data_IF_043201799697
#
_entry.id   IF_043201799697
#
_cell.length_a   1.000
_cell.length_b   1.000
_cell.length_c   1.000
_cell.angle_alpha   90.00
_cell.angle_beta   90.00
_cell.angle_gamma   90.00
#
_symmetry.space_group_name_H-M   'P 1'
#
loop_
_entity.id
_entity.type
_entity.pdbx_description
1 polymer ?
#
# COMPACT_ATOMS: atom_id res chain seq x y z
N UNK A 1 41.33 -5.57 63.93
CA UNK A 1 41.96 -4.27 63.02
C UNK A 1 40.08 -4.15 62.36
N UNK A 2 40.71 -2.96 61.91
CA UNK A 2 39.47 -1.83 60.90
C UNK A 2 37.99 -2.10 61.28
N UNK A 3 37.58 -1.09 60.84
CA UNK A 3 36.63 0.57 61.74
C UNK A 3 34.87 0.02 61.15
N UNK A 4 34.02 0.47 61.22
CA UNK A 4 32.57 0.31 60.96
C UNK A 4 32.26 1.44 60.01
N UNK A 5 30.69 1.83 59.95
CA UNK A 5 29.65 1.34 59.16
C UNK A 5 29.24 2.27 58.27
N UNK A 6 27.83 1.75 57.51
CA UNK A 6 27.02 2.67 57.14
C UNK A 6 26.74 3.76 55.83
N UNK A 7 25.85 3.98 55.16
CA UNK A 7 25.61 4.12 53.53
C UNK A 7 25.87 3.13 52.24
N UNK A 8 24.94 3.72 51.04
CA UNK A 8 23.66 4.30 50.88
C UNK A 8 22.64 3.27 50.80
N UNK A 9 21.53 3.73 50.99
CA UNK A 9 20.54 3.83 49.77
C UNK A 9 21.15 4.18 48.26
N UNK A 10 20.67 3.42 47.22
CA UNK A 10 20.73 3.84 45.77
C UNK A 10 19.65 3.86 44.97
N UNK A 11 18.86 4.58 44.92
CA UNK A 11 17.65 5.76 44.60
C UNK A 11 18.00 5.44 42.94
N UNK A 12 16.83 5.27 42.24
CA UNK A 12 16.29 5.23 40.47
C UNK A 12 17.62 4.44 39.59
N UNK A 13 17.38 4.38 38.85
CA UNK A 13 16.15 4.51 37.76
C UNK A 13 15.09 3.58 37.38
N UNK A 14 13.90 3.56 38.10
CA UNK A 14 12.78 4.06 37.14
C UNK A 14 13.21 5.26 36.44
N UNK A 15 13.16 4.38 34.66
CA UNK A 15 13.07 5.73 33.52
C UNK A 15 11.87 6.93 34.10
N UNK A 16 12.29 8.38 34.04
CA UNK A 16 11.40 9.08 34.54
C UNK A 16 10.24 8.51 33.76
N UNK A 17 8.72 8.61 33.98
CA UNK A 17 7.39 8.83 33.59
C UNK A 17 7.97 10.11 32.61
N UNK A 18 8.42 9.65 31.51
CA UNK A 18 8.78 10.91 30.65
C UNK A 18 7.98 12.26 30.65
N UNK A 19 8.07 13.45 31.22
CA UNK A 19 7.52 14.18 31.93
C UNK A 19 6.03 14.05 30.38
N UNK A 20 4.75 14.23 30.83
CA UNK A 20 3.72 14.50 30.44
C UNK A 20 4.12 15.84 30.12
N UNK A 21 4.65 16.21 28.55
CA UNK A 21 5.10 17.21 28.21
C UNK A 21 3.36 17.36 27.22
N UNK A 22 2.80 17.61 27.89
CA UNK A 22 1.38 18.63 27.16
C UNK A 22 1.25 18.18 25.59
N UNK A 23 0.21 17.72 24.83
CA UNK A 23 -0.10 18.27 23.69
C UNK A 23 0.33 19.96 23.29
N UNK A 24 0.13 20.38 23.79
CA UNK A 24 0.56 21.86 23.97
C UNK A 24 2.06 22.07 23.40
N UNK A 25 2.53 21.80 24.42
CA UNK A 25 4.23 21.90 24.13
C UNK A 25 5.12 21.72 22.83
N UNK A 26 4.38 20.38 22.51
CA UNK A 26 4.57 20.00 20.55
C UNK A 26 4.34 21.36 19.92
N UNK A 27 2.89 21.41 20.39
CA UNK A 27 2.39 21.94 18.99
C UNK A 27 2.94 23.28 18.92
N UNK A 28 2.94 24.04 20.00
CA UNK A 28 3.40 25.17 20.04
C UNK A 28 5.08 25.35 19.67
N UNK A 29 5.96 23.86 19.78
CA UNK A 29 7.07 24.42 19.25
C UNK A 29 7.22 24.45 17.57
N UNK A 30 5.92 23.32 17.01
CA UNK A 30 5.79 23.45 15.71
C UNK A 30 5.35 24.87 15.43
N UNK A 31 3.74 25.65 15.84
CA UNK A 31 3.65 26.67 15.10
C UNK A 31 4.98 27.84 15.19
N UNK A 32 6.19 28.06 16.37
CA UNK A 32 7.08 28.73 16.48
C UNK A 32 8.24 28.38 15.44
N UNK A 33 8.43 26.82 14.80
CA UNK A 33 9.04 26.43 13.27
C UNK A 33 8.20 27.43 12.33
N UNK A 34 6.93 27.02 12.07
CA UNK A 34 6.06 27.81 11.07
C UNK A 34 6.18 28.84 11.06
N UNK A 35 6.29 29.68 12.03
CA UNK A 35 6.19 31.11 11.93
C UNK A 35 7.46 31.57 11.90
N UNK A 36 8.42 31.02 12.08
CA UNK A 36 9.92 31.39 11.72
C UNK A 36 9.93 31.08 10.33
N UNK A 37 9.52 29.83 9.68
CA UNK A 37 9.42 30.03 8.32
C UNK A 37 8.84 31.30 7.23
N UNK A 38 7.57 31.51 8.21
CA UNK A 38 7.27 32.89 7.32
C UNK A 38 7.18 34.06 7.35
N UNK A 39 8.42 34.62 8.67
CA UNK A 39 8.90 35.38 9.28
C UNK A 39 10.10 35.34 7.98
N UNK A 40 10.41 33.94 7.94
CA UNK A 40 12.08 34.12 7.28
C UNK A 40 13.16 34.64 8.02
N UNK A 41 12.81 33.98 9.79
CA UNK A 41 14.08 34.45 10.97
C UNK A 41 14.81 32.75 10.44
N UNK A 42 16.17 33.14 9.88
CA UNK A 42 17.08 31.95 9.43
C UNK A 42 17.72 30.99 11.06
N UNK A 43 17.81 31.93 11.98
CA UNK A 43 18.28 31.70 12.97
C UNK A 43 17.24 30.72 13.97
N UNK A 44 16.16 31.18 14.18
CA UNK A 44 15.06 30.35 14.69
C UNK A 44 14.73 29.05 14.20
N UNK A 45 14.61 29.56 12.24
CA UNK A 45 14.33 27.70 11.88
C UNK A 45 15.63 27.18 12.25
N UNK A 46 17.21 27.64 12.24
CA UNK A 46 17.97 26.59 12.70
C UNK A 46 18.06 25.93 14.16
N UNK A 47 17.30 26.97 15.09
CA UNK A 47 17.23 26.25 16.27
C UNK A 47 16.07 25.43 16.71
N UNK A 48 14.95 25.83 16.15
CA UNK A 48 13.92 24.86 15.80
C UNK A 48 13.53 23.39 15.07
N UNK A 49 15.03 22.96 14.58
CA UNK A 49 15.37 22.02 13.73
C UNK A 49 16.38 21.53 14.06
N UNK A 50 16.58 19.58 14.08
CA UNK A 50 17.32 18.61 14.32
C UNK A 50 18.40 18.74 13.37
N UNK A 51 20.09 19.71 13.27
CA UNK A 51 20.71 19.37 12.11
C UNK A 51 21.65 17.73 12.26
N UNK A 52 22.03 17.46 11.04
CA UNK A 52 22.96 16.04 11.51
C UNK A 52 22.82 15.22 10.40
N UNK A 53 23.39 14.25 9.90
CA UNK A 53 23.68 13.05 9.43
C UNK A 53 22.24 12.45 9.28
N UNK A 54 21.53 12.12 8.87
CA UNK A 54 20.27 11.44 8.55
C UNK A 54 19.84 10.82 7.52
N UNK A 55 19.13 9.51 7.62
CA UNK A 55 18.70 8.25 6.82
C UNK A 55 18.22 8.96 5.51
N UNK A 56 17.80 8.34 4.71
CA UNK A 56 17.29 9.00 3.50
C UNK A 56 15.53 9.40 4.08
N UNK A 57 14.78 8.17 5.07
CA UNK A 57 13.30 8.11 5.27
C UNK A 57 13.02 9.76 6.33
N UNK A 58 14.36 10.46 6.93
CA UNK A 58 14.35 11.38 7.39
C UNK A 58 14.36 12.97 6.99
N UNK A 59 14.30 12.92 5.24
CA UNK A 59 15.01 14.00 4.19
C UNK A 59 13.86 15.11 4.32
N UNK A 60 13.75 16.35 4.70
CA UNK A 60 12.53 16.95 3.97
C UNK A 60 13.16 18.00 3.19
N UNK A 61 12.20 18.86 2.63
CA UNK A 61 12.58 19.86 1.77
C UNK A 61 13.17 20.88 2.39
N UNK A 62 12.99 21.37 3.48
CA UNK A 62 13.90 22.17 3.92
C UNK A 62 15.12 21.95 4.32
N UNK A 63 15.69 20.94 4.36
CA UNK A 63 16.77 20.31 4.16
C UNK A 63 17.87 19.91 3.11
N UNK A 64 17.16 19.50 2.13
CA UNK A 64 17.16 19.25 0.91
C UNK A 64 17.76 20.91 -0.28
N UNK A 65 17.07 21.62 -0.04
CA UNK A 65 17.22 22.88 -0.17
C UNK A 65 18.07 23.41 -0.05
N UNK A 66 18.56 23.50 1.51
CA UNK A 66 19.68 24.03 1.95
C UNK A 66 20.88 23.13 2.16
N UNK A 67 20.75 21.75 1.61
CA UNK A 67 21.97 21.50 1.15
C UNK A 67 21.92 21.52 -0.13
N UNK A 68 21.56 22.13 -1.39
CA UNK A 68 21.75 22.98 -2.66
C UNK A 68 21.94 24.02 -2.58
N UNK A 69 21.56 24.83 -1.96
CA UNK A 69 21.43 26.03 -1.91
C UNK A 69 21.53 27.16 -0.56
N UNK A 70 22.08 26.61 0.36
CA UNK A 70 22.16 27.07 1.67
C UNK A 70 21.26 27.33 2.10
N UNK A 71 21.40 27.56 3.74
CA UNK A 71 19.97 28.20 4.65
C UNK A 71 19.17 29.24 4.15
N UNK A 72 19.84 30.51 4.64
CA UNK A 72 19.06 31.68 4.04
C UNK A 72 18.46 31.60 2.48
N UNK A 73 18.72 31.23 1.73
CA UNK A 73 17.95 31.00 0.43
C UNK A 73 16.83 29.83 0.65
N UNK A 74 17.62 28.73 0.96
CA UNK A 74 15.99 27.58 1.27
C UNK A 74 14.80 28.27 2.08
N UNK A 75 15.44 29.17 3.46
CA UNK A 75 14.36 29.73 4.19
C UNK A 75 13.64 30.76 3.28
N UNK A 76 14.18 31.69 2.27
CA UNK A 76 13.73 32.89 1.82
C UNK A 76 12.23 31.70 0.84
N UNK A 77 12.67 30.58 -0.25
CA UNK A 77 12.11 29.65 -1.09
C UNK A 77 10.98 29.78 -0.25
N UNK A 78 10.88 28.40 0.93
CA UNK A 78 10.02 28.35 1.73
C UNK A 78 9.09 29.25 2.57
N UNK A 79 9.70 30.59 2.66
CA UNK A 79 8.60 31.44 3.07
C UNK A 79 7.91 32.22 2.17
N UNK A 80 7.47 32.13 0.86
CA UNK A 80 6.65 32.59 -0.18
C UNK A 80 5.90 31.67 0.41
N UNK A 81 5.90 30.55 0.85
CA UNK A 81 4.49 29.50 1.03
C UNK A 81 4.08 29.77 2.14
N UNK A 82 4.93 29.49 3.25
CA UNK A 82 4.62 29.80 4.45
C UNK A 82 3.85 31.00 5.04
N UNK A 83 4.35 32.11 4.43
CA UNK A 83 3.85 34.03 4.43
C UNK A 83 2.03 33.50 4.30
N UNK A 84 1.50 32.51 3.17
CA UNK A 84 0.31 32.31 2.69
C UNK A 84 -0.46 31.29 3.20
N UNK A 85 0.20 30.31 3.67
CA UNK A 85 -0.55 28.85 4.68
C UNK A 85 -1.19 29.20 5.68
N UNK A 86 -1.83 28.42 5.65
CA UNK A 86 -2.91 28.59 7.22
C UNK A 86 -2.51 27.00 7.56
N UNK A 87 -2.15 26.70 8.70
CA UNK A 87 -1.44 25.12 9.47
C UNK A 87 -2.85 24.78 10.32
N UNK A 88 -3.31 24.15 10.86
CA UNK A 88 -4.50 23.45 11.70
C UNK A 88 -3.98 22.14 12.10
N UNK A 89 -3.66 22.23 13.40
CA UNK A 89 -3.24 20.76 13.70
C UNK A 89 -4.45 19.75 14.01
N UNK A 90 -4.25 19.02 13.29
CA UNK A 90 -5.13 17.97 13.76
C UNK A 90 -5.53 16.90 15.07
N UNK A 91 -4.13 16.49 15.19
CA UNK A 91 -3.85 15.49 16.08
C UNK A 91 -2.49 15.75 16.02
N UNK A 92 -1.74 14.54 17.60
CA UNK A 92 -0.24 14.29 17.93
C UNK A 92 -0.35 12.77 18.28
N UNK A 93 0.44 12.41 17.79
CA UNK A 93 0.47 10.80 17.99
C UNK A 93 1.95 10.72 18.96
N UNK A 94 2.21 10.50 19.95
CA UNK A 94 3.38 10.23 20.79
C UNK A 94 3.92 8.83 20.21
N UNK A 95 5.61 8.56 20.11
CA UNK A 95 6.01 7.36 19.37
C UNK A 95 6.77 6.77 20.82
N UNK A 96 7.02 5.85 20.45
CA UNK A 96 7.82 4.83 21.48
C UNK A 96 8.87 5.16 21.84
N UNK A 97 9.20 6.08 21.14
CA UNK A 97 11.08 5.82 21.60
C UNK A 97 11.57 7.68 22.13
N UNK A 98 9.93 8.01 22.24
CA UNK A 98 10.15 9.39 23.00
C UNK A 98 9.72 10.72 22.05
N UNK A 99 9.82 10.35 20.42
CA UNK A 99 9.75 11.27 19.31
C UNK A 99 8.19 11.13 18.89
N UNK A 100 7.85 12.19 18.85
CA UNK A 100 6.04 12.73 18.66
C UNK A 100 5.95 13.20 17.30
N UNK A 101 4.69 12.65 16.56
CA UNK A 101 3.81 12.84 15.00
C UNK A 101 2.99 13.87 15.53
N UNK A 102 3.03 14.96 14.50
CA UNK A 102 1.94 15.96 14.45
C UNK A 102 1.38 16.51 12.88
N UNK A 103 0.00 15.62 13.52
CA UNK A 103 -0.69 16.15 11.92
C UNK A 103 -1.21 17.40 11.59
N UNK A 104 -0.72 18.13 10.39
CA UNK A 104 -1.05 19.21 10.43
C UNK A 104 -2.13 19.10 9.06
N UNK A 105 -3.05 19.94 8.56
CA UNK A 105 -3.83 20.17 7.65
C UNK A 105 -3.12 21.79 7.14
N UNK A 106 -2.67 21.91 6.44
CA UNK A 106 -1.91 23.14 5.28
C UNK A 106 -3.65 23.45 4.19
N UNK A 107 -3.68 24.58 4.94
CA UNK A 107 -4.98 25.24 3.45
C UNK A 107 -4.15 26.32 3.10
N UNK A 108 -4.39 26.30 1.61
CA UNK A 108 -3.86 27.63 0.89
C UNK A 108 -4.66 28.47 0.20
N UNK A 109 -4.15 29.91 -0.35
CA UNK A 109 -5.08 30.81 -0.32
C UNK A 109 -6.11 30.36 -1.29
N UNK A 110 -5.70 29.91 -2.64
CA UNK A 110 -6.55 29.20 -3.59
C UNK A 110 -7.25 28.10 -3.20
N UNK A 111 -7.96 27.56 -1.83
CA UNK A 111 -8.52 27.03 -1.21
C UNK A 111 -7.75 25.28 -1.58
N UNK A 112 -6.96 24.89 -2.14
CA UNK A 112 -6.04 24.12 -1.69
C UNK A 112 -5.67 23.52 -0.23
N UNK A 113 -5.90 22.03 -0.17
CA UNK A 113 -5.40 21.45 1.45
C UNK A 113 -4.20 20.47 1.17
N UNK A 114 -3.47 20.78 1.99
CA UNK A 114 -2.17 19.35 2.09
C UNK A 114 -2.14 19.40 3.40
N UNK A 115 -2.32 17.64 3.61
CA UNK A 115 -2.03 16.98 5.13
C UNK A 115 -0.85 16.89 5.10
N UNK A 116 -0.30 17.32 6.61
CA UNK A 116 1.63 17.01 6.44
C UNK A 116 1.40 16.13 8.26
N UNK A 117 2.63 15.29 8.17
CA UNK A 117 2.77 15.03 9.66
C UNK A 117 4.45 15.60 9.77
N UNK A 118 4.49 16.15 10.65
CA UNK A 118 5.79 16.76 10.92
C UNK A 118 6.40 15.55 12.06
N UNK A 119 7.61 15.35 11.96
CA UNK A 119 8.38 13.97 13.22
C UNK A 119 8.92 15.23 14.04
N UNK A 120 8.72 15.28 15.69
CA UNK A 120 9.23 16.16 16.42
C UNK A 120 9.93 15.43 17.08
N UNK A 121 11.04 15.51 17.26
CA UNK A 121 12.18 14.71 18.89
C UNK A 121 12.69 16.26 19.81
N UNK A 122 12.50 15.37 20.72
CA UNK A 122 12.80 16.01 22.40
C UNK A 122 14.26 15.98 21.87
N UNK A 123 14.48 17.74 22.33
CA UNK A 123 15.98 17.93 22.41
C UNK A 123 16.49 19.12 23.85
N UNK A 124 16.79 18.36 24.85
CA UNK A 124 16.73 18.86 26.37
C UNK A 124 15.26 19.54 26.66
N UNK A 125 15.00 20.60 27.13
CA UNK A 125 13.62 21.03 27.28
C UNK A 125 12.65 21.63 26.34
N UNK A 126 13.03 21.19 25.00
CA UNK A 126 11.87 21.64 24.02
C UNK A 126 11.89 20.05 22.92
N UNK A 127 10.23 20.47 22.17
CA UNK A 127 10.65 19.60 20.99
C UNK A 127 11.25 20.27 20.05
N UNK A 128 12.01 19.76 18.66
CA UNK A 128 12.38 20.28 17.34
C UNK A 128 12.07 19.20 16.44
N UNK A 129 12.25 20.03 15.27
CA UNK A 129 11.52 19.32 13.88
C UNK A 129 12.71 18.96 13.29
N UNK A 130 12.16 17.46 13.18
CA UNK A 130 13.16 16.39 12.54
C UNK A 130 13.02 16.92 11.35
N UNK A 131 11.60 16.24 10.33
CA UNK A 131 10.82 16.27 9.41
C UNK A 131 9.93 16.54 9.31
N UNK A 132 9.06 17.25 8.16
CA UNK A 132 8.06 17.72 7.58
C UNK A 132 7.73 17.00 5.87
N UNK A 133 6.60 16.13 6.34
CA UNK A 133 6.58 15.70 5.07
C UNK A 133 4.63 15.42 4.86
N UNK A 134 4.36 15.40 3.63
CA UNK A 134 3.18 15.08 3.11
C UNK A 134 2.58 13.88 3.80
N UNK A 135 1.33 13.87 4.30
CA UNK A 135 0.49 12.89 5.65
C UNK A 135 0.31 11.85 4.29
N UNK A 136 0.34 12.34 3.54
CA UNK A 136 -0.29 11.56 2.21
C UNK A 136 0.75 9.98 1.91
N UNK A 137 2.03 10.29 2.13
CA UNK A 137 3.05 9.56 1.69
C UNK A 137 3.43 8.20 2.60
N UNK A 138 2.65 7.84 3.84
CA UNK A 138 2.67 6.50 4.34
C UNK A 138 1.28 5.91 4.10
N UNK A 139 0.21 6.42 3.47
CA UNK A 139 -0.98 5.60 2.95
C UNK A 139 -0.65 5.06 1.74
N UNK A 140 -1.20 3.54 1.95
CA UNK A 140 -1.44 2.75 1.08
C UNK A 140 -2.77 2.87 0.89
N UNK A 141 -3.02 3.12 -0.39
CA UNK A 141 -4.42 3.43 -1.42
C UNK A 141 -4.85 2.86 -2.24
N UNK A 142 -5.63 1.70 -2.20
CA UNK A 142 -6.65 0.31 -3.34
C UNK A 142 -7.40 1.17 -3.69
N UNK A 143 -7.82 1.29 -4.84
CA UNK A 143 -8.88 1.86 -5.50
C UNK A 143 -9.03 0.72 -6.40
N UNK A 144 -10.52 0.21 -5.99
CA UNK A 144 -11.18 -0.57 -6.79
C UNK A 144 -12.09 0.25 -7.57
N UNK A 145 -11.92 -0.23 -9.26
CA UNK A 145 -12.10 -0.09 -10.38
C UNK A 145 -13.67 -0.70 -10.47
N UNK A 146 -14.75 -0.06 -10.73
CA UNK A 146 -16.33 -0.07 -11.07
C UNK A 146 -16.70 0.40 -12.42
N UNK A 147 -17.14 -0.30 -13.30
CA UNK A 147 -18.14 0.16 -14.11
C UNK A 147 -19.48 0.58 -14.03
N UNK A 148 -20.16 0.33 -12.72
CA UNK A 148 -21.15 0.97 -12.42
C UNK A 148 -21.11 2.33 -12.02
N UNK A 149 -21.41 3.25 -12.32
CA UNK A 149 -21.11 4.65 -11.91
C UNK A 149 -21.76 4.90 -10.05
N UNK A 150 -22.49 4.49 -9.86
CA UNK A 150 -23.07 4.57 -8.51
C UNK A 150 -22.75 2.68 -7.36
N UNK A 151 -21.95 2.05 -7.50
CA UNK A 151 -21.45 0.47 -6.56
C UNK A 151 -22.00 1.09 -5.47
N UNK A 152 -23.19 0.59 -4.85
CA UNK A 152 -23.80 0.43 -3.32
C UNK A 152 -22.79 -0.69 -2.55
N UNK A 153 -22.28 -0.14 -1.85
CA UNK A 153 -21.97 -1.37 -0.74
C UNK A 153 -23.12 -1.91 0.25
N UNK A 154 -23.34 -3.05 0.65
CA UNK A 154 -24.25 -3.51 1.97
C UNK A 154 -23.57 -3.68 2.96
N UNK A 155 -22.66 -2.79 3.70
CA UNK A 155 -21.85 -3.03 4.90
C UNK A 155 -22.10 -4.16 5.89
N UNK A 156 -23.57 -4.29 6.33
CA UNK A 156 -23.82 -5.22 6.58
C UNK A 156 -23.86 -6.66 6.28
N UNK A 157 -24.38 -6.60 5.07
CA UNK A 157 -23.96 -8.22 4.06
C UNK A 157 -22.51 -8.18 4.43
N UNK A 158 -21.26 -6.75 4.02
CA UNK A 158 -20.54 -7.32 3.83
C UNK A 158 -19.54 -7.69 5.15
N UNK A 159 -19.87 -7.48 6.00
CA UNK A 159 -19.80 -7.33 7.89
C UNK A 159 -20.10 -9.34 7.80
N UNK A 160 -21.00 -9.34 7.69
CA UNK A 160 -21.55 -10.65 7.78
C UNK A 160 -20.70 -11.59 7.08
N UNK A 161 -20.96 -11.62 5.66
CA UNK A 161 -19.97 -12.46 5.07
C UNK A 161 -18.26 -12.45 5.47
N UNK A 162 -17.42 -11.22 5.67
CA UNK A 162 -16.28 -11.42 6.35
C UNK A 162 -16.34 -12.46 6.99
N UNK A 163 -17.12 -11.98 8.53
CA UNK A 163 -16.87 -12.89 9.52
C UNK A 163 -17.19 -14.22 9.30
N UNK A 164 -18.25 -14.66 8.54
CA UNK A 164 -18.41 -16.28 8.08
C UNK A 164 -17.14 -16.76 7.29
N UNK A 165 -16.53 -16.19 6.89
CA UNK A 165 -15.34 -16.61 5.79
C UNK A 165 -13.69 -16.68 6.84
N UNK A 166 -13.37 -15.46 7.55
CA UNK A 166 -12.59 -14.60 7.74
C UNK A 166 -12.56 -14.65 9.55
N UNK A 167 -13.82 -15.28 10.23
CA UNK A 167 -14.36 -14.59 11.82
C UNK A 167 -14.35 -13.06 11.70
N UNK A 168 -14.57 -12.48 13.11
CA UNK A 168 -14.83 -11.53 13.42
C UNK A 168 -13.85 -10.45 13.56
N UNK A 169 -12.99 -10.48 12.71
CA UNK A 169 -11.83 -9.50 12.52
C UNK A 169 -11.41 -8.50 11.57
N UNK A 170 -12.77 -8.45 10.64
CA UNK A 170 -13.72 -6.71 10.61
C UNK A 170 -14.66 -6.50 10.48
N UNK A 171 -14.72 -4.96 10.76
CA UNK A 171 -16.35 -4.23 10.28
C UNK A 171 -16.39 -3.26 9.53
N UNK A 172 -17.29 -3.49 8.91
CA UNK A 172 -17.25 -1.95 8.05
C UNK A 172 -18.65 -1.08 7.90
N UNK A 173 -18.35 -0.23 7.93
CA UNK A 173 -19.50 0.88 8.83
C UNK A 173 -19.11 1.75 7.19
N UNK A 174 -20.73 2.36 7.02
CA UNK A 174 -20.81 3.14 5.74
C UNK A 174 -22.11 4.47 6.40
N UNK A 175 -21.36 5.52 6.05
CA UNK A 175 -22.79 6.38 5.88
C UNK A 175 -22.52 7.31 4.26
N UNK A 176 -23.82 6.24 3.38
CA UNK A 176 -23.70 6.50 1.92
C UNK A 176 -22.61 5.82 1.37
N UNK A 177 -21.47 6.13 0.59
CA UNK A 177 -20.56 5.85 -0.11
C UNK A 177 -19.01 6.13 0.80
N UNK A 178 -19.33 6.82 2.11
CA UNK A 178 -18.06 7.54 3.34
C UNK A 178 -18.21 6.71 4.05
N UNK A 179 -16.96 5.91 4.70
CA UNK A 179 -16.92 5.03 5.75
C UNK A 179 -15.54 4.89 6.29
N UNK A 180 -15.73 3.35 7.20
CA UNK A 180 -14.52 2.90 7.24
C UNK A 180 -14.67 1.44 7.50
N UNK A 181 -13.67 0.67 7.42
CA UNK A 181 -13.38 -0.67 7.60
C UNK A 181 -12.70 -0.43 8.61
N UNK A 182 -13.19 -1.42 10.00
CA UNK A 182 -11.79 -1.43 11.19
C UNK A 182 -11.59 -2.74 11.67
N UNK A 183 -10.67 -3.17 12.04
CA UNK A 183 -9.99 -4.48 12.90
C UNK A 183 -10.85 -4.44 14.21
N UNK A 184 -11.53 -5.92 14.46
CA UNK A 184 -12.21 -5.52 15.43
C UNK A 184 -11.05 -5.73 17.02
N UNK A 185 -10.07 -6.43 16.73
CA UNK A 185 -9.17 -6.53 17.99
C UNK A 185 -7.65 -5.61 17.68
N UNK A 186 -7.68 -5.04 16.80
CA UNK A 186 -6.56 -3.98 16.86
C UNK A 186 -7.18 -2.70 16.64
N UNK A 187 -6.01 -1.87 16.23
CA UNK A 187 -6.32 -0.15 16.16
C UNK A 187 -6.13 0.16 14.81
N UNK A 188 -6.58 -0.83 14.18
CA UNK A 188 -6.32 -1.14 12.29
C UNK A 188 -7.64 -0.11 11.81
N UNK A 189 -7.12 1.00 11.33
CA UNK A 189 -8.94 1.25 10.53
C UNK A 189 -8.19 1.97 9.18
N UNK A 190 -9.29 1.05 8.09
CA UNK A 190 -8.72 2.13 6.37
C UNK A 190 -10.26 2.73 6.19
N UNK A 191 -9.89 4.08 5.75
CA UNK A 191 -10.74 4.17 5.71
C UNK A 191 -11.55 3.96 3.87
N UNK A 192 -12.54 4.27 4.01
CA UNK A 192 -13.77 3.74 2.14
C UNK A 192 -14.12 4.98 2.01
N UNK A 193 -14.11 4.96 0.85
CA UNK A 193 -14.47 6.48 -0.16
C UNK A 193 -14.95 5.86 -1.44
N UNK A 194 -16.29 6.05 -1.75
CA UNK A 194 -16.49 6.72 -3.47
C UNK A 194 -17.67 6.84 -3.30
N UNK A 195 -18.93 6.96 -5.10
CA UNK A 195 -17.84 6.60 -5.90
C UNK A 195 -16.97 7.96 -6.25
N UNK A 196 -15.78 7.83 -6.87
CA UNK A 196 -14.84 9.21 -7.61
C UNK A 196 -14.57 8.59 -9.05
N UNK A 197 -14.93 10.04 -9.65
CA UNK A 197 -14.56 10.02 -11.01
C UNK A 197 -13.43 9.19 -11.84
N UNK A 198 -13.58 8.09 -12.59
CA UNK A 198 -12.12 7.46 -12.68
C UNK A 198 -10.96 8.08 -13.47
N UNK A 199 -12.19 8.87 -14.53
CA UNK A 199 -11.14 9.55 -15.43
C UNK A 199 -10.16 10.49 -15.43
N UNK A 200 -10.48 11.37 -14.78
CA UNK A 200 -9.65 12.65 -14.26
C UNK A 200 -8.23 12.01 -13.27
N UNK A 201 -8.78 10.65 -12.71
CA UNK A 201 -7.56 9.81 -11.26
C UNK A 201 -6.89 9.15 -12.82
N UNK A 202 -7.32 8.34 -13.56
CA UNK A 202 -6.49 7.82 -14.66
C UNK A 202 -5.33 8.07 -15.43
N UNK A 203 -6.26 9.61 -15.59
CA UNK A 203 -4.54 10.14 -16.65
C UNK A 203 -3.25 10.12 -15.54
N UNK A 204 -4.05 10.84 -14.34
CA UNK A 204 -2.75 11.13 -13.02
C UNK A 204 -2.11 9.67 -12.96
N UNK A 205 -2.35 9.08 -12.90
CA UNK A 205 -1.81 7.31 -12.85
C UNK A 205 -0.91 6.54 -13.87
N UNK A 206 -1.75 7.21 -15.08
CA UNK A 206 -1.11 6.49 -16.61
C UNK A 206 0.25 6.53 -16.60
N UNK A 207 0.91 5.51 -17.07
CA UNK A 207 2.09 5.53 -17.32
C UNK A 207 2.85 4.62 -18.99
N UNK A 208 3.91 5.16 -19.33
CA UNK A 208 4.05 4.54 -20.52
C UNK A 208 4.12 2.69 -20.34
N UNK A 209 4.23 2.70 -19.42
CA UNK A 209 4.29 0.67 -19.10
C UNK A 209 3.21 0.08 -18.62
N UNK A 210 1.87 1.14 -17.99
CA UNK A 210 0.85 0.36 -17.57
C UNK A 210 -0.39 1.36 -17.87
N UNK A 211 -1.21 0.80 -18.52
CA UNK A 211 -2.18 1.34 -18.78
C UNK A 211 -3.63 0.91 -18.28
N UNK A 212 -4.29 1.92 -17.66
CA UNK A 212 -4.98 1.24 -16.67
C UNK A 212 -6.72 1.46 -17.05
N UNK A 213 -7.26 0.00 -16.65
CA UNK A 213 -7.89 -0.21 -17.37
C UNK A 213 -9.53 1.02 -17.26
N UNK A 214 -10.48 1.13 -18.18
CA UNK A 214 -11.04 1.77 -18.90
C UNK A 214 -12.38 1.54 -17.49
N UNK A 215 -12.74 2.24 -16.43
CA UNK A 215 -14.03 2.30 -15.55
C UNK A 215 -14.72 3.81 -15.38
N UNK A 216 -15.66 3.18 -14.68
CA UNK A 216 -16.59 4.89 -15.00
C UNK A 216 -15.98 5.64 -13.21
N UNK A 217 -15.88 4.92 -12.08
CA UNK A 217 -15.52 5.44 -10.90
C UNK A 217 -14.78 4.61 -10.23
N UNK A 218 -14.30 4.48 -9.11
CA UNK A 218 -13.49 4.24 -8.40
C UNK A 218 -13.84 4.27 -6.87
N UNK A 219 -13.74 3.45 -6.02
CA UNK A 219 -14.07 3.40 -4.69
C UNK A 219 -12.29 3.26 -3.84
N UNK A 220 -12.08 3.96 -2.89
CA UNK A 220 -10.94 4.16 -1.96
C UNK A 220 -10.96 3.54 -1.15
N UNK A 221 -10.09 2.63 -1.29
CA UNK A 221 -9.72 1.88 0.28
C UNK A 221 -8.26 2.17 0.65
N UNK A 222 -8.19 2.77 1.96
CA UNK A 222 -7.05 3.68 2.54
C UNK A 222 -6.49 3.45 3.87
N UNK A 223 -5.31 2.79 3.72
CA UNK A 223 -5.20 3.32 5.45
C UNK A 223 -3.56 3.43 5.37
N UNK A 224 -3.39 4.06 7.04
CA UNK A 224 -1.92 4.12 7.10
C UNK A 224 -1.17 3.10 7.58
N UNK A 225 -0.51 2.49 7.82
CA UNK A 225 0.23 1.36 8.09
C UNK A 225 0.53 1.15 9.29
N UNK A 226 0.53 0.38 10.69
CA UNK A 226 1.32 0.29 11.46
C UNK A 226 3.14 0.35 11.04
N UNK A 227 3.86 1.19 11.97
CA UNK A 227 5.31 1.05 12.23
C UNK A 227 5.60 -0.06 12.39
N UNK A 228 5.66 -1.15 13.54
CA UNK A 228 6.60 -1.88 13.44
C UNK A 228 5.85 -3.35 12.30
N UNK A 229 7.29 -3.96 12.24
CA UNK A 229 7.42 -4.52 10.67
C UNK A 229 6.30 -5.88 10.73
N UNK A 230 6.09 -6.79 11.80
CA UNK A 230 5.01 -7.35 12.03
C UNK A 230 3.99 -7.22 11.45
N UNK A 231 3.59 -5.92 12.87
CA UNK A 231 1.85 -6.07 12.41
C UNK A 231 1.31 -4.98 11.42
N UNK A 232 2.72 -4.18 10.24
CA UNK A 232 2.54 -3.82 9.27
C UNK A 232 2.54 -4.67 8.28
N UNK A 233 2.67 -5.83 8.19
CA UNK A 233 2.86 -7.46 7.09
C UNK A 233 1.30 -7.22 7.64
N UNK A 234 0.65 -7.94 8.49
CA UNK A 234 -0.54 -8.50 9.04
C UNK A 234 -1.71 -7.60 8.84
N UNK A 235 -1.40 -6.05 8.63
CA UNK A 235 -2.56 -4.64 8.90
C UNK A 235 -2.34 -4.95 7.02
N UNK A 236 -0.88 -4.43 6.22
CA UNK A 236 -1.84 -5.04 4.73
C UNK A 236 -2.15 -5.84 4.41
N UNK A 237 -2.06 -7.42 4.70
CA UNK A 237 -2.83 -8.17 4.65
C UNK A 237 -4.38 -8.12 4.75
N UNK A 238 -4.86 -7.63 5.84
CA UNK A 238 -6.02 -7.32 6.11
C UNK A 238 -6.78 -6.19 5.36
N UNK A 239 -6.11 -5.33 4.69
CA UNK A 239 -6.46 -4.44 3.91
C UNK A 239 -6.35 -4.88 2.43
N UNK A 240 -5.60 -5.75 1.96
CA UNK A 240 -5.79 -6.27 0.61
C UNK A 240 -7.28 -7.34 0.95
N UNK A 241 -7.09 -8.30 1.95
CA UNK A 241 -8.27 -8.89 1.57
C UNK A 241 -9.52 -7.72 2.08
N UNK A 242 -9.44 -6.84 2.34
CA UNK A 242 -10.84 -5.39 2.56
C UNK A 242 -11.04 -5.38 1.53
N UNK A 243 -10.26 -4.98 0.70
CA UNK A 243 -10.52 -4.32 -0.51
C UNK A 243 -10.61 -5.01 -1.65
N UNK A 244 -10.50 -6.91 -1.50
CA UNK A 244 -10.60 -7.47 -2.31
C UNK A 244 -12.22 -8.06 -2.39
N UNK A 245 -12.49 -8.27 -0.76
CA UNK A 245 -14.03 -8.50 -1.04
C UNK A 245 -14.94 -7.29 -1.32
N UNK A 246 -14.34 -6.35 -1.18
CA UNK A 246 -14.96 -5.08 -1.04
C UNK A 246 -15.62 -5.31 -3.03
N UNK A 247 -14.43 -5.66 -3.41
CA UNK A 247 -14.18 -5.31 -4.82
C UNK A 247 -15.14 -6.61 -5.53
N UNK A 248 -15.36 -7.72 -4.75
CA UNK A 248 -16.41 -8.77 -5.31
C UNK A 248 -17.63 -8.41 -5.02
N UNK A 249 -18.01 -7.82 -3.70
CA UNK A 249 -19.22 -7.08 -3.06
C UNK A 249 -19.83 -6.42 -4.22
N UNK A 250 -19.28 -5.14 -4.80
CA UNK A 250 -19.40 -4.28 -6.09
C UNK A 250 -19.14 -4.91 -7.90
N UNK A 251 -19.11 -6.03 -7.64
CA UNK A 251 -18.73 -6.54 -8.66
C UNK A 251 -17.56 -6.06 -9.77
N UNK A 252 -16.71 -5.33 -9.24
CA UNK A 252 -15.45 -4.93 -9.50
C UNK A 252 -14.43 -5.64 -10.34
N UNK A 253 -14.27 -5.31 -11.13
CA UNK A 253 -13.12 -5.89 -12.51
C UNK A 253 -11.52 -6.10 -12.01
N UNK A 254 -11.31 -4.92 -11.18
CA UNK A 254 -10.18 -4.22 -10.48
C UNK A 254 -9.77 -3.88 -9.63
N UNK A 255 -8.52 -4.07 -8.94
CA UNK A 255 -7.96 -3.46 -7.26
C UNK A 255 -6.25 -2.84 -8.13
N UNK A 256 -6.41 -1.55 -8.23
CA UNK A 256 -5.62 -0.86 -8.73
C UNK A 256 -4.58 -0.02 -7.09
N UNK A 257 -3.24 -1.23 -6.57
CA UNK A 257 -2.55 -0.20 -5.98
C UNK A 257 -1.72 1.23 -6.24
N UNK A 258 -2.24 2.04 -5.61
CA UNK A 258 -1.56 3.49 -5.91
C UNK A 258 -0.08 3.06 -5.50
N UNK A 259 1.19 3.39 -6.75
CA UNK A 259 2.40 3.52 -5.59
C UNK A 259 2.30 4.61 -5.12
N UNK A 260 2.98 4.46 -3.94
CA UNK A 260 3.51 6.28 -3.23
C UNK A 260 4.55 5.85 -3.66
N UNK A 261 5.33 7.14 -3.92
CA UNK A 261 6.68 7.27 -4.54
C UNK A 261 7.70 7.25 -3.65
N UNK A 262 7.27 7.39 -2.30
CA UNK A 262 8.72 7.41 -0.96
C UNK A 262 9.02 6.08 -0.36
N UNK A 263 7.80 5.54 0.00
CA UNK A 263 8.19 4.60 1.73
C UNK A 263 7.29 3.07 0.94
N UNK A 264 6.33 3.10 0.49
CA UNK A 264 6.14 1.28 -0.05
C UNK A 264 6.38 1.23 -1.55
N UNK A 265 7.58 0.79 -2.22
CA UNK A 265 7.53 0.43 -2.99
C UNK A 265 6.26 -0.89 -3.72
N UNK A 266 5.60 -1.13 -4.92
CA UNK A 266 4.44 -2.19 -4.57
C UNK A 266 5.26 -3.37 -4.60
N UNK A 267 6.43 -3.16 -4.29
CA UNK A 267 7.36 -4.66 -3.48
C UNK A 267 7.19 -5.07 -2.37
N UNK A 268 7.09 -3.54 -1.66
CA UNK A 268 6.93 -3.93 -0.31
C UNK A 268 5.84 -4.17 0.21
N UNK A 269 4.43 -3.99 -0.74
CA UNK A 269 3.15 -4.59 -0.31
C UNK A 269 3.33 -5.96 -1.20
N UNK A 270 3.47 -5.83 -1.80
CA UNK A 270 3.99 -7.35 -2.78
C UNK A 270 4.69 -8.42 -1.68
N UNK A 271 5.75 -7.94 -1.14
CA UNK A 271 6.28 -8.76 0.22
C UNK A 271 6.01 -8.77 1.14
N UNK A 272 4.91 -7.78 1.73
CA UNK A 272 4.21 -8.41 2.78
C UNK A 272 3.48 -9.10 2.68
N UNK A 273 2.45 -8.71 1.43
CA UNK A 273 1.18 -10.26 1.56
C UNK A 273 2.13 -11.58 0.64
N UNK A 274 2.93 -11.50 0.29
CA UNK A 274 3.82 -13.03 -0.33
C UNK A 274 3.91 -13.63 1.16
N UNK A 275 4.78 -12.97 2.45
CA UNK A 275 5.26 -13.62 3.62
C UNK A 275 4.02 -13.66 4.28
N UNK A 276 3.36 -12.96 4.55
CA UNK A 276 2.19 -13.11 5.52
C UNK A 276 0.69 -14.00 5.77
N UNK A 277 0.45 -13.58 4.05
CA UNK A 277 -0.55 -14.14 3.69
C UNK A 277 -0.66 -15.51 2.37
N UNK A 278 0.71 -15.86 1.77
CA UNK A 278 1.08 -16.41 0.83
C UNK A 278 0.65 -15.87 -0.11
N UNK A 279 1.19 -16.45 -1.37
CA UNK A 279 0.86 -15.78 -2.42
C UNK A 279 -0.43 -16.03 -2.75
N UNK A 280 -0.86 -17.19 -2.42
CA UNK A 280 -2.83 -17.30 -2.97
C UNK A 280 -3.36 -15.72 -2.06
N UNK A 281 -3.30 -15.57 -1.11
CA UNK A 281 -3.62 -14.33 -0.15
C UNK A 281 -3.68 -13.01 -1.21
N UNK A 282 -2.56 -13.05 -1.97
CA UNK A 282 -2.40 -12.13 -3.04
C UNK A 282 -3.14 -12.13 -4.07
N UNK A 283 -3.31 -12.74 -4.50
CA UNK A 283 -3.96 -13.14 -6.35
C UNK A 283 -5.12 -13.26 -5.62
N UNK A 284 -5.79 -13.79 -4.38
CA UNK A 284 -7.72 -13.23 -3.99
C UNK A 284 -8.03 -11.89 -4.01
N UNK A 285 -6.82 -11.07 -3.60
CA UNK A 285 -6.55 -9.43 -3.43
C UNK A 285 -6.70 -8.77 -4.62
N UNK A 286 -5.46 -9.36 -5.76
CA UNK A 286 -5.32 -8.36 -7.07
C UNK A 286 -5.78 -8.78 -8.02
N UNK A 287 -5.63 -9.98 -8.13
CA UNK A 287 -5.55 -10.88 -9.50
C UNK A 287 -7.37 -11.29 -9.49
N UNK A 288 -7.84 -10.80 -10.44
CA UNK A 288 -9.29 -11.29 -11.04
C UNK A 288 -9.36 -11.85 -11.77
N UNK A 289 -10.46 -12.55 -11.95
CA UNK A 289 -10.48 -13.50 -13.41
C UNK A 289 -11.93 -13.25 -13.85
N UNK A 290 -11.79 -12.65 -15.05
CA UNK A 290 -12.56 -12.04 -15.74
C UNK A 290 -12.53 -13.36 -17.24
N UNK A 291 -14.31 -13.41 -17.31
CA UNK A 291 -14.89 -14.33 -18.65
C UNK A 291 -15.46 -13.33 -19.38
N UNK A 292 -14.42 -13.87 -20.88
CA UNK A 292 -15.24 -13.10 -21.80
C UNK A 292 -14.97 -13.84 -22.79
N UNK A 293 -16.18 -13.83 -24.07
CA UNK A 293 -15.77 -14.89 -25.03
C UNK A 293 -15.01 -16.12 -24.94
N UNK A 294 -15.34 -16.83 -23.96
CA UNK A 294 -14.71 -18.58 -23.65
C UNK A 294 -13.86 -18.57 -23.13
N UNK A 295 -13.44 -16.77 -22.75
CA UNK A 295 -11.65 -17.09 -22.31
C UNK A 295 -12.16 -16.26 -21.17
N UNK A 296 -10.91 -17.28 -19.70
CA UNK A 296 -10.77 -16.48 -18.74
C UNK A 296 -9.28 -16.13 -19.05
N UNK A 297 -9.39 -14.29 -17.83
CA UNK A 297 -8.15 -14.14 -17.63
C UNK A 297 -7.62 -13.49 -16.60
N UNK A 298 -6.20 -13.24 -16.45
CA UNK A 298 -6.15 -12.58 -15.07
C UNK A 298 -6.28 -10.92 -15.49
N UNK A 299 -6.58 -10.54 -14.29
CA UNK A 299 -6.32 -8.73 -14.37
C UNK A 299 -5.96 -8.48 -12.57
N UNK A 300 -4.79 -8.09 -12.78
CA UNK A 300 -3.96 -7.36 -11.95
C UNK A 300 -2.14 -7.87 -11.22
N UNK A 301 -1.93 -8.78 -12.23
CA UNK A 301 -0.48 -9.65 -12.56
C UNK A 301 0.38 -8.57 -12.70
N UNK A 302 0.33 -7.60 -13.84
CA UNK A 302 0.86 -6.44 -14.70
C UNK A 302 1.10 -5.25 -13.67
N UNK A 303 0.27 -4.97 -13.06
CA UNK A 303 0.54 -3.74 -11.62
C UNK A 303 1.73 -4.40 -10.82
N UNK A 304 1.57 -5.80 -10.79
CA UNK A 304 2.73 -6.28 -9.77
C UNK A 304 3.92 -6.77 -10.66
N UNK A 305 4.23 -6.36 -12.12
CA UNK A 305 5.30 -6.67 -12.95
C UNK A 305 5.27 -8.44 -13.32
N UNK A 306 4.08 -8.99 -13.33
CA UNK A 306 4.47 -9.96 -13.89
C UNK A 306 3.05 -9.91 -15.33
N UNK A 307 3.15 -11.44 -15.60
CA UNK A 307 2.39 -11.26 -17.61
C UNK A 307 0.97 -11.58 -17.08
N UNK A 308 -0.16 -10.90 -17.34
CA UNK A 308 -1.97 -11.49 -17.06
C UNK A 308 -1.55 -13.11 -17.93
N UNK A 309 -2.68 -13.81 -17.19
CA UNK A 309 -2.58 -15.32 -17.83
C UNK A 309 -4.31 -15.65 -18.47
N UNK A 310 -3.47 -15.78 -19.23
CA UNK A 310 -5.43 -16.52 -20.24
C UNK A 310 -5.43 -17.66 -20.74
N UNK A 311 -6.61 -18.06 -20.51
CA UNK A 311 -7.17 -19.41 -20.69
C UNK A 311 -8.00 -19.70 -21.41
N UNK A 312 -8.31 -20.17 -22.80
CA UNK A 312 -9.53 -20.85 -23.07
C UNK A 312 -10.36 -21.79 -22.47
N UNK A 313 -11.50 -21.18 -22.14
CA UNK A 313 -12.16 -22.32 -21.01
C UNK A 313 -12.69 -23.93 -22.08
N UNK A 314 -13.20 -23.57 -23.07
CA UNK A 314 -12.69 -25.20 -23.91
C UNK A 314 -11.90 -25.92 -23.81
N UNK A 315 -10.77 -25.03 -23.53
CA UNK A 315 -9.96 -26.70 -23.43
C UNK A 315 -9.56 -27.26 -22.67
N UNK A 316 -10.11 -27.42 -20.88
CA UNK A 316 -10.30 -27.84 -20.18
C UNK A 316 -11.85 -28.31 -19.82
N UNK A 317 -11.68 -29.75 -18.89
CA UNK A 317 -13.05 -30.49 -18.70
C UNK A 317 -14.06 -29.83 -18.53
N UNK A 318 -13.71 -28.50 -17.16
CA UNK A 318 -14.66 -27.62 -16.88
C UNK A 318 -14.39 -26.38 -16.64
N UNK A 319 -15.51 -24.77 -16.73
CA UNK A 319 -14.77 -23.80 -16.41
C UNK A 319 -13.90 -23.39 -14.86
N UNK A 320 -14.39 -24.24 -13.71
CA UNK A 320 -13.91 -24.59 -12.58
C UNK A 320 -12.39 -24.96 -12.65
N UNK A 321 -12.08 -26.00 -13.13
CA UNK A 321 -10.46 -26.61 -13.26
C UNK A 321 -9.99 -25.10 -14.32
N UNK A 322 -10.39 -24.30 -15.72
CA UNK A 322 -9.42 -23.90 -16.00
C UNK A 322 -9.41 -22.57 -15.28
N UNK A 323 -10.58 -21.91 -14.08
CA UNK A 323 -10.18 -21.18 -13.29
C UNK A 323 -9.16 -21.22 -12.13
N UNK A 324 -9.33 -22.74 -11.56
CA UNK A 324 -8.44 -23.16 -10.74
C UNK A 324 -6.63 -23.20 -11.05
N UNK A 325 -6.78 -23.33 -13.00
CA UNK A 325 -5.43 -23.54 -13.02
C UNK A 325 -4.83 -22.13 -12.90
N UNK A 326 -5.67 -21.24 -13.66
CA UNK A 326 -4.85 -20.00 -13.86
C UNK A 326 -4.81 -19.44 -12.36
N UNK A 327 -5.72 -19.25 -11.65
CA UNK A 327 -5.21 -18.82 -9.89
C UNK A 327 -3.81 -19.71 -9.44
N UNK A 328 -3.80 -20.69 -9.57
CA UNK A 328 -2.73 -21.62 -8.95
C UNK A 328 -1.09 -21.06 -9.95
N UNK A 329 -1.61 -20.56 -10.93
CA UNK A 329 -0.41 -20.00 -12.20
C UNK A 329 -0.42 -18.76 -11.47
N UNK A 330 -1.06 -17.82 -10.99
CA UNK A 330 -1.06 -16.32 -10.81
C UNK A 330 -0.20 -16.52 -9.48
N UNK A 331 -0.45 -17.56 -8.68
CA UNK A 331 -0.34 -18.00 -7.21
C UNK A 331 1.65 -18.00 -7.77
N UNK A 332 1.60 -18.79 -8.63
CA UNK A 332 2.76 -19.53 -8.74
C UNK A 332 4.22 -18.30 -9.45
N UNK A 333 3.25 -17.31 -10.47
CA UNK A 333 4.33 -15.99 -10.19
C UNK A 333 4.88 -15.26 -9.34
N UNK A 334 3.69 -15.07 -8.57
CA UNK A 334 4.20 -14.15 -7.29
C UNK A 334 4.68 -14.97 -6.25
N UNK A 335 4.96 -16.45 -6.07
CA UNK A 335 6.07 -17.20 -5.48
C UNK A 335 7.17 -17.06 -5.82
N UNK A 336 7.50 -16.49 -7.09
CA UNK A 336 8.31 -16.83 -7.82
C UNK A 336 9.27 -18.28 -8.32
N UNK A 337 7.83 -18.88 -7.98
CA UNK A 337 8.53 -20.48 -8.88
C UNK A 337 8.05 -20.40 -10.24
N UNK A 338 7.73 -19.49 -11.16
CA UNK A 338 7.88 -19.41 -12.73
C UNK A 338 8.30 -18.13 -12.86
N UNK A 339 9.37 -18.17 -13.32
CA UNK A 339 9.85 -16.81 -13.85
C UNK A 339 8.93 -15.87 -15.12
N UNK A 340 9.24 -14.65 -14.04
CA UNK A 340 8.33 -13.53 -15.39
C UNK A 340 8.36 -13.32 -16.73
N UNK A 341 9.14 -13.87 -17.07
CA UNK A 341 10.14 -13.35 -18.93
C UNK A 341 9.68 -14.98 -19.63
N UNK A 342 8.78 -14.03 -20.61
CA UNK A 342 8.39 -14.76 -21.95
C UNK A 342 9.29 -15.10 -23.06
N UNK A 343 10.31 -15.97 -22.41
CA UNK A 343 11.52 -16.12 -23.11
C UNK A 343 11.13 -17.69 -24.08
N UNK A 344 10.35 -17.79 -23.58
CA UNK A 344 9.45 -19.37 -24.67
C UNK A 344 8.87 -20.14 -24.01
N UNK A 345 8.04 -21.07 -24.67
CA UNK A 345 6.98 -22.18 -24.32
C UNK A 345 7.52 -22.63 -22.82
N UNK A 346 7.34 -22.57 -21.44
CA UNK A 346 7.43 -22.79 -20.44
C UNK A 346 6.48 -23.71 -20.33
N UNK A 347 6.97 -25.45 -20.22
CA UNK A 347 6.06 -26.33 -19.67
C UNK A 347 6.19 -26.53 -18.27
N UNK A 348 5.05 -26.60 -17.70
CA UNK A 348 4.87 -26.46 -16.06
C UNK A 348 3.84 -27.76 -15.83
N UNK A 349 4.01 -27.74 -14.78
CA UNK A 349 2.91 -28.78 -14.05
C UNK A 349 2.48 -27.92 -13.02
N UNK A 350 1.35 -28.10 -13.30
CA UNK A 350 0.35 -27.34 -12.35
C UNK A 350 -0.79 -28.61 -11.62
N UNK A 351 -0.54 -29.05 -10.82
CA UNK A 351 -0.76 -30.55 -10.13
C UNK A 351 -0.73 -31.76 -11.37
N UNK A 352 -2.04 -32.26 -11.44
CA UNK A 352 -2.17 -33.44 -12.38
C UNK A 352 -2.12 -32.17 -14.54
N UNK A 353 -2.25 -31.42 -14.21
CA UNK A 353 -2.26 -30.61 -15.63
C UNK A 353 -1.21 -30.32 -15.84
N UNK A 354 -0.56 -30.58 -16.87
CA UNK A 354 0.59 -30.44 -17.71
C UNK A 354 0.32 -28.95 -18.83
N UNK A 355 1.00 -27.72 -18.64
CA UNK A 355 0.82 -27.21 -19.51
C UNK A 355 1.73 -26.10 -19.96
N UNK A 356 1.37 -25.17 -21.26
CA UNK A 356 2.36 -24.66 -21.62
C UNK A 356 1.81 -23.36 -22.23
N UNK A 357 3.18 -22.42 -21.47
CA UNK A 357 2.76 -21.05 -21.57
C UNK A 357 2.89 -20.52 -22.61
N UNK A 358 2.57 -20.03 -23.42
CA UNK A 358 2.81 -19.34 -24.94
C UNK A 358 2.57 -17.75 -24.83
N UNK A 359 3.05 -17.04 -25.69
CA UNK A 359 2.59 -15.46 -25.47
C UNK A 359 1.44 -15.14 -25.83
N UNK A 360 0.25 -14.51 -25.31
CA UNK A 360 -1.12 -14.60 -25.12
C UNK A 360 -1.70 -13.74 -26.36
N UNK A 361 -2.75 -14.30 -26.71
CA UNK A 361 -3.58 -13.67 -27.49
C UNK A 361 -3.56 -11.69 -27.75
N UNK A 362 -3.36 -11.11 -26.68
CA UNK A 362 -3.15 -10.03 -26.25
C UNK A 362 -1.58 -9.32 -26.72
N UNK A 363 -0.78 -10.20 -26.92
CA UNK A 363 0.44 -9.82 -26.73
C UNK A 363 1.75 -9.06 -25.73
N UNK A 364 2.77 -8.57 -26.39
CA UNK A 364 3.16 -7.56 -25.84
C UNK A 364 2.98 -6.24 -27.07
N UNK A 365 2.64 -6.59 -27.90
CA UNK A 365 2.77 -5.49 -28.89
C UNK A 365 1.44 -6.10 -29.98
N UNK A 366 0.40 -5.27 -29.00
CA UNK A 366 -1.13 -4.99 -30.22
C UNK A 366 -1.86 -4.91 -28.90
N UNK A 367 -2.59 -3.61 -28.14
CA UNK A 367 -2.93 -3.38 -26.74
C UNK A 367 -2.61 -3.72 -25.41
N UNK A 368 -2.15 -2.48 -24.77
CA UNK A 368 -2.07 -1.19 -24.03
C UNK A 368 -3.13 -1.60 -22.53
N UNK A 369 -2.84 -2.72 -22.01
CA UNK A 369 -3.24 -3.24 -20.71
C UNK A 369 -2.66 -3.50 -19.69
N UNK A 370 -1.28 -4.56 -20.06
CA UNK A 370 -0.87 -5.85 -19.26
C UNK A 370 0.89 -5.35 -18.91
N UNK A 371 1.01 -4.34 -18.36
CA UNK A 371 2.16 -3.91 -17.82
C UNK A 371 3.77 -4.43 -18.79
N UNK A 372 4.67 -4.64 -18.54
CA UNK A 372 6.23 -4.82 -18.78
C UNK A 372 6.10 -6.14 -19.66
N UNK A 373 5.07 -7.06 -18.85
CA UNK A 373 5.35 -8.26 -19.85
C UNK A 373 4.37 -8.79 -20.96
N UNK A 374 3.23 -8.03 -20.72
CA UNK A 374 2.01 -8.44 -21.76
C UNK A 374 1.20 -9.73 -21.13
N UNK A 375 0.60 -10.60 -21.79
CA UNK A 375 -0.39 -11.80 -21.24
C UNK A 375 0.43 -12.91 -22.16
N UNK A 376 0.08 -13.93 -21.25
CA UNK A 376 0.50 -15.56 -21.70
C UNK A 376 -0.32 -16.37 -21.82
N UNK A 377 -0.65 -17.13 -22.61
CA UNK A 377 -2.16 -18.20 -22.74
C UNK A 377 -1.43 -19.64 -22.18
N UNK A 378 -2.16 -19.99 -21.66
CA UNK A 378 -2.23 -21.22 -20.75
C UNK A 378 -3.04 -22.20 -21.95
N UNK A 379 -2.25 -22.76 -22.24
CA UNK A 379 -2.92 -24.41 -22.80
C UNK A 379 -2.31 -25.63 -22.68
N UNK A 380 -3.31 -26.92 -22.44
CA UNK A 380 -2.53 -28.21 -22.68
C UNK A 380 -1.41 -28.44 -23.12
N UNK A 381 -0.35 -29.02 -22.07
CA UNK A 381 0.77 -29.47 -23.48
C UNK A 381 0.59 -30.39 -23.64
N UNK A 382 0.41 -30.69 -25.20
CA UNK A 382 0.54 -31.89 -26.18
C UNK A 382 1.13 -32.90 -25.08
N UNK A 383 0.95 -34.09 -25.00
CA UNK A 383 1.40 -35.42 -24.56
C UNK A 383 1.99 -35.66 -25.71
N UNK A 384 2.53 -35.66 -26.83
CA UNK A 384 3.48 -35.87 -28.17
C UNK A 384 4.17 -34.69 -28.41
N UNK A 385 4.94 -34.34 -27.81
CA UNK A 385 6.80 -34.32 -28.15
C UNK A 385 7.84 -34.55 -26.96
N UNK A 386 8.26 -36.06 -26.98
CA UNK A 386 9.75 -36.12 -26.53
C UNK A 386 10.94 -34.96 -27.17
N UNK A 387 10.83 -33.51 -26.32
CA UNK A 387 11.78 -32.48 -26.35
C UNK A 387 12.27 -32.71 -24.86
N UNK A 388 13.59 -32.89 -25.26
CA UNK A 388 14.51 -32.88 -24.05
C UNK A 388 14.41 -31.35 -24.38
N UNK A 389 14.16 -31.20 -22.56
CA UNK A 389 14.97 -29.88 -22.13
C UNK A 389 14.77 -29.68 -20.20
N UNK A 390 15.97 -29.72 -19.95
CA UNK A 390 16.81 -29.59 -18.91
C UNK A 390 15.64 -28.97 -17.93
N UNK A 391 14.94 -27.93 -17.77
CA UNK A 391 14.41 -27.36 -16.77
C UNK A 391 12.65 -27.65 -16.83
N UNK A 392 12.76 -28.70 -15.39
CA UNK A 392 11.61 -29.16 -15.03
C UNK A 392 11.17 -28.59 -14.18
N UNK A 393 9.86 -27.55 -14.03
CA UNK A 393 9.26 -26.88 -12.64
C UNK A 393 8.01 -27.76 -12.71
N UNK A 394 7.36 -28.35 -11.56
CA UNK A 394 6.25 -28.84 -11.18
C UNK A 394 5.97 -28.22 -9.52
N UNK A 395 4.90 -27.74 -9.93
CA UNK A 395 3.98 -27.45 -8.59
C UNK A 395 2.69 -28.34 -7.86
N UNK A 396 3.09 -29.32 -7.18
CA UNK A 396 2.03 -29.51 -6.53
C UNK A 396 0.62 -29.05 -6.04
N UNK A 397 -0.79 -29.39 -6.78
CA UNK A 397 -1.73 -28.67 -6.49
C UNK A 397 -2.17 -28.91 -4.85
N UNK A 398 -2.81 -28.31 -3.90
CA UNK A 398 -3.59 -28.60 -2.89
C UNK A 398 -4.80 -29.32 -3.04
N UNK A 399 -5.68 -30.31 -2.41
CA UNK A 399 -6.77 -30.68 -2.49
C UNK A 399 -7.72 -30.27 -1.87
N UNK A 400 -8.17 -28.83 -2.11
CA UNK A 400 -9.24 -28.47 -1.33
C UNK A 400 -9.28 -27.01 -1.24
N UNK A 401 -9.80 -26.31 -1.92
CA UNK A 401 -10.34 -24.61 -1.84
C UNK A 401 -10.83 -24.08 -2.81
N UNK A 402 -12.14 -23.74 -2.46
CA UNK A 402 -12.91 -23.31 -4.05
C UNK A 402 -12.27 -22.13 -3.69
N UNK A 403 -11.33 -21.30 -4.97
CA UNK A 403 -11.60 -19.81 -5.21
C UNK A 403 -13.16 -19.01 -5.75
N UNK A 404 -13.50 -18.47 -4.54
CA UNK A 404 -14.68 -18.50 -4.81
C UNK A 404 -15.39 -17.73 -6.33
N UNK A 405 -16.83 -17.86 -6.53
CA UNK A 405 -17.13 -16.85 -7.52
C UNK A 405 -17.44 -15.04 -7.28
#
# INVERSE_FOLDING_TARGET
>A
MSNPPDHALDERASSPPHPNLSESVVVDALHDHRRALADGDVEAVRASMAWGARPPWERDLLVDLSAAEGLPEAVTQLRKFWDKARAQTRGVRPLSNGDVEVFELITMPDGRELSTVTLMRPKGDRYVVVSTSDAADDTIRLLILSEDPDPEIDDVRFTREWTQRFGATAHLLLDGHDGALGHTSKEWLARVRGPIPWEPIRERFSRKTLQLPEAICALEVAMTPPEDREARKEALEWLGRGAGEVAAHVGADWVYVQRAEKLIATNDLRKALAISSGARGLASTFVRLVEADGWASTRGLGQMEYPELEIEISDWPDGASARRLVGSLAVAFIDGRVPPHASGPHIINVGEYRVRLALGRRGSERGRTHGVHGALVVRPADMDIEIELDDRLSLIPDPGSDIGD
#
